data_IF_832678006439
#
_entry.id   IF_832678006439
#
_cell.length_a   1.000
_cell.length_b   1.000
_cell.length_c   1.000
_cell.angle_alpha   90.00
_cell.angle_beta   90.00
_cell.angle_gamma   90.00
#
_symmetry.space_group_name_H-M   'P 1'
#
loop_
_entity.id
_entity.type
_entity.pdbx_description
1 polymer ?
#
# COMPACT_ATOMS: atom_id res chain seq x y z
N UNK A 1 -6.58 6.22 18.15
CA UNK A 1 -5.60 6.18 19.13
C UNK A 1 -6.87 6.79 20.28
N UNK A 2 -7.39 6.08 21.06
CA UNK A 2 -7.98 6.79 22.65
C UNK A 2 -7.08 7.15 23.54
N UNK A 3 -7.73 8.44 24.54
CA UNK A 3 -7.19 8.87 25.38
C UNK A 3 -8.00 8.44 26.98
N UNK A 4 -7.41 7.75 27.82
CA UNK A 4 -8.16 7.13 28.92
C UNK A 4 -9.31 6.96 28.66
N UNK A 5 -10.70 7.70 29.24
CA UNK A 5 -11.40 6.97 29.21
C UNK A 5 -12.54 7.38 28.21
N UNK A 6 -11.91 6.84 27.23
CA UNK A 6 -12.46 6.89 25.37
C UNK A 6 -12.27 8.25 24.55
N UNK A 7 -11.61 9.13 25.64
CA UNK A 7 -11.26 10.40 24.97
C UNK A 7 -10.25 10.53 23.19
N UNK A 8 -10.95 11.21 22.54
CA UNK A 8 -9.77 10.63 21.47
C UNK A 8 -8.20 11.59 21.52
N UNK A 9 -7.02 11.26 21.52
CA UNK A 9 -5.89 12.17 21.73
C UNK A 9 -5.48 13.40 20.50
N UNK A 10 -5.79 14.58 21.34
CA UNK A 10 -5.55 16.06 20.60
C UNK A 10 -5.37 15.57 19.16
N UNK A 11 -4.50 15.26 18.16
CA UNK A 11 -4.21 14.97 17.02
C UNK A 11 -5.00 14.18 16.41
N UNK A 12 -5.46 13.40 16.56
CA UNK A 12 -6.34 12.92 15.77
C UNK A 12 -7.72 13.57 16.27
N UNK A 13 -8.59 13.96 16.62
CA UNK A 13 -9.61 14.67 16.88
C UNK A 13 -9.10 16.11 16.24
N UNK A 14 -8.06 16.55 15.57
CA UNK A 14 -8.03 17.77 14.68
C UNK A 14 -7.80 17.11 13.37
N UNK A 15 -7.49 15.87 13.14
CA UNK A 15 -7.75 15.03 11.88
C UNK A 15 -8.92 14.83 11.66
N UNK A 16 -9.42 14.31 12.65
CA UNK A 16 -11.31 14.36 12.06
C UNK A 16 -12.16 15.32 12.56
N UNK A 17 -12.28 16.37 12.77
CA UNK A 17 -12.62 17.95 12.74
C UNK A 17 -11.79 18.29 11.19
N UNK A 18 -10.79 18.31 10.88
CA UNK A 18 -10.49 19.43 9.98
C UNK A 18 -11.14 19.30 8.95
N UNK A 19 -11.53 17.88 7.84
CA UNK A 19 -12.78 18.18 6.91
C UNK A 19 -13.34 16.95 6.43
N UNK A 20 -14.14 17.01 5.78
CA UNK A 20 -15.18 15.92 6.01
C UNK A 20 -14.00 15.24 5.00
N UNK A 21 -13.11 14.97 3.85
CA UNK A 21 -12.33 14.27 3.20
C UNK A 21 -11.50 13.27 4.27
N UNK A 22 -10.87 13.94 5.08
CA UNK A 22 -10.08 13.38 6.30
C UNK A 22 -11.16 12.58 7.17
N UNK A 23 -12.45 13.16 7.38
CA UNK A 23 -13.03 12.02 8.06
C UNK A 23 -13.34 10.97 6.80
N UNK A 24 -14.28 10.92 5.94
CA UNK A 24 -14.13 9.89 5.02
C UNK A 24 -13.00 8.91 5.07
N UNK A 25 -11.83 9.28 4.84
CA UNK A 25 -10.53 8.89 4.74
C UNK A 25 -10.26 7.86 6.03
N UNK A 26 -10.65 8.69 7.30
CA UNK A 26 -10.68 7.49 8.41
C UNK A 26 -11.75 6.72 8.64
N UNK A 27 -13.07 6.80 8.14
CA UNK A 27 -13.74 6.22 7.81
C UNK A 27 -13.51 4.79 7.11
N UNK A 28 -13.12 4.93 6.00
CA UNK A 28 -12.59 3.90 5.70
C UNK A 28 -11.47 3.15 5.91
N UNK A 29 -10.28 3.66 6.44
CA UNK A 29 -9.27 2.79 6.54
C UNK A 29 -9.85 2.43 8.05
N UNK A 30 -10.77 2.38 8.64
CA UNK A 30 -11.63 1.20 9.96
C UNK A 30 -12.43 0.50 9.44
N UNK A 31 -13.28 0.45 8.00
CA UNK A 31 -14.25 -0.17 7.68
C UNK A 31 -13.62 -1.54 7.46
N UNK A 32 -14.61 -2.53 7.89
CA UNK A 32 -14.11 -4.13 7.58
C UNK A 32 -13.87 -4.66 5.91
N UNK A 33 -14.09 -3.96 5.07
CA UNK A 33 -14.12 -4.10 3.41
C UNK A 33 -12.52 -3.60 3.21
N UNK A 34 -12.26 -2.83 4.01
CA UNK A 34 -10.61 -2.58 3.46
C UNK A 34 -9.58 -3.31 4.74
N UNK A 35 -9.97 -3.67 6.19
CA UNK A 35 -9.45 -4.40 6.55
C UNK A 35 -9.11 -6.24 6.06
N UNK A 36 -10.14 -6.69 5.37
CA UNK A 36 -10.64 -7.76 4.27
C UNK A 36 -9.54 -7.69 3.36
N UNK A 37 -9.23 -6.63 2.23
CA UNK A 37 -8.98 -6.20 1.23
C UNK A 37 -7.07 -6.53 1.45
N UNK A 38 -7.29 -5.49 2.84
CA UNK A 38 -5.79 -5.77 3.07
C UNK A 38 -5.49 -6.77 3.37
N UNK A 39 -5.69 -7.55 4.15
CA UNK A 39 -5.15 -8.79 4.27
C UNK A 39 -5.10 -10.08 3.10
N UNK A 40 -5.88 -9.55 2.02
CA UNK A 40 -6.33 -10.21 1.21
C UNK A 40 -5.02 -10.17 0.13
N UNK A 41 -4.27 -8.62 0.03
CA UNK A 41 -3.34 -8.40 -0.52
C UNK A 41 -2.36 -8.51 -0.09
N UNK A 42 -2.12 -8.80 0.92
CA UNK A 42 -0.81 -9.64 1.98
C UNK A 42 -0.48 -11.02 1.70
N UNK A 43 -2.00 -11.49 1.39
CA UNK A 43 -1.24 -13.04 1.27
C UNK A 43 -1.57 -13.34 0.18
N UNK A 44 -1.94 -12.36 -0.77
CA UNK A 44 -1.72 -12.55 -2.56
C UNK A 44 -0.31 -12.44 -2.69
N UNK A 45 0.10 -11.45 -2.24
CA UNK A 45 1.78 -11.51 -2.65
C UNK A 45 2.72 -12.17 -1.75
N UNK A 46 2.77 -12.96 -0.84
CA UNK A 46 3.04 -13.95 0.38
C UNK A 46 3.97 -13.28 1.13
N UNK A 47 3.64 -12.51 1.63
CA UNK A 47 4.14 -11.14 3.03
C UNK A 47 5.41 -10.83 2.01
N UNK A 48 5.62 -10.46 0.68
CA UNK A 48 6.74 -10.29 0.35
C UNK A 48 6.56 -8.34 0.22
N UNK A 49 7.64 -7.78 0.44
CA UNK A 49 7.52 -5.98 0.14
C UNK A 49 8.32 -5.83 -1.52
N UNK A 50 7.02 -5.35 -1.93
CA UNK A 50 6.87 -5.36 -3.59
C UNK A 50 7.86 -4.24 -3.93
N UNK A 51 7.85 -3.30 -3.29
CA UNK A 51 8.50 -2.36 -3.57
C UNK A 51 10.62 -2.13 -3.41
N UNK A 52 10.37 -3.40 -2.58
CA UNK A 52 11.80 -3.69 -2.25
C UNK A 52 12.30 -4.85 -3.12
N UNK A 53 10.98 -5.56 -3.47
CA UNK A 53 11.58 -6.19 -4.95
C UNK A 53 11.92 -5.60 -5.78
N UNK A 54 11.20 -4.79 -6.45
CA UNK A 54 11.35 -3.58 -7.40
C UNK A 54 12.55 -2.63 -7.27
N UNK A 55 13.22 -3.02 -6.21
CA UNK A 55 14.43 -2.14 -5.95
C UNK A 55 15.60 -3.17 -6.11
N UNK A 56 15.91 -4.11 -5.59
CA UNK A 56 16.46 -4.73 -5.51
C UNK A 56 16.70 -6.49 -6.38
N UNK A 57 15.45 -6.75 -6.87
CA UNK A 57 15.48 -7.78 -7.74
C UNK A 57 15.16 -8.92 -6.73
N UNK A 58 15.39 -9.02 -5.02
CA UNK A 58 15.20 -9.71 -4.44
C UNK A 58 13.75 -10.04 -3.38
N UNK A 59 13.46 -11.44 -3.38
CA UNK A 59 12.96 -10.93 -2.45
C UNK A 59 13.09 -10.98 -0.96
N UNK A 60 12.32 -10.11 0.16
CA UNK A 60 12.33 -9.79 0.94
C UNK A 60 11.25 -10.02 2.29
N UNK A 61 11.15 -11.04 2.83
CA UNK A 61 9.99 -10.79 3.09
C UNK A 61 10.06 -10.32 4.86
N UNK A 62 8.95 -10.08 5.12
CA UNK A 62 8.86 -9.06 6.21
C UNK A 62 7.35 -8.97 7.37
N UNK A 63 7.66 -9.07 8.17
CA UNK A 63 6.54 -9.53 9.34
C UNK A 63 5.65 -8.26 9.45
N UNK A 64 6.11 -7.36 9.46
CA UNK A 64 4.90 -5.97 8.64
C UNK A 64 5.15 -5.32 8.13
N UNK A 65 3.87 -5.37 7.25
CA UNK A 65 3.54 -4.78 6.09
C UNK A 65 2.27 -4.37 6.40
N UNK A 66 2.14 -3.20 5.02
CA UNK A 66 0.98 -2.04 5.40
C UNK A 66 0.92 -1.97 3.90
N UNK A 67 -0.54 -1.99 3.13
CA UNK A 67 -0.68 -1.58 2.18
C UNK A 67 -0.98 -0.35 1.59
N UNK A 68 -0.11 -0.31 0.81
CA UNK A 68 0.28 1.04 -0.18
C UNK A 68 -1.25 1.12 -1.33
N UNK A 69 -1.70 2.78 -1.34
CA UNK A 69 -2.55 2.78 -2.57
C UNK A 69 -1.79 3.24 -3.51
N UNK A 70 -1.06 3.05 -4.30
CA UNK A 70 -0.59 3.45 -5.96
C UNK A 70 -1.05 4.44 -6.08
N UNK A 71 -2.54 4.94 -6.62
CA UNK A 71 -3.55 6.11 -6.52
C UNK A 71 -3.69 6.84 -5.27
N UNK A 72 -3.31 7.20 -4.58
CA UNK A 72 -4.01 7.84 -3.47
C UNK A 72 -5.68 7.78 -2.93
N UNK A 73 -5.96 7.23 -2.16
CA UNK A 73 -7.31 6.96 -1.72
C UNK A 73 -7.88 8.35 -1.92
N UNK A 74 -7.43 9.47 -1.55
CA UNK A 74 -7.72 10.74 -1.76
C UNK A 74 -8.41 11.76 -2.99
N UNK A 75 -7.39 10.95 -3.98
CA UNK A 75 -7.47 11.36 -5.49
C UNK A 75 -8.13 10.68 -6.16
N UNK A 76 -8.80 9.39 -5.44
CA UNK A 76 -9.80 8.83 -6.30
C UNK A 76 -9.92 7.33 -5.72
N UNK A 77 -11.33 7.93 -4.80
CA UNK A 77 -11.88 6.92 -3.54
C UNK A 77 -12.51 5.99 -4.02
N UNK A 78 -12.92 5.72 -5.42
CA UNK A 78 -13.29 4.44 -6.42
C UNK A 78 -12.12 3.41 -6.49
N UNK A 79 -11.38 3.94 -6.48
CA UNK A 79 -9.87 2.65 -6.64
C UNK A 79 -9.47 2.34 -5.35
N UNK A 80 -10.25 2.42 -3.75
CA UNK A 80 -9.62 2.33 -2.36
C UNK A 80 -9.76 1.25 -2.25
N UNK A 81 -10.64 0.12 -3.10
CA UNK A 81 -10.59 -1.34 -2.48
C UNK A 81 -10.15 -2.13 -4.06
N UNK A 82 -9.59 -1.58 -5.21
CA UNK A 82 -9.25 -2.21 -6.27
C UNK A 82 -7.78 -2.47 -6.43
N UNK A 83 -7.80 -3.85 -6.27
CA UNK A 83 -6.26 -5.09 -6.07
C UNK A 83 -5.39 -4.38 -6.82
N UNK A 84 -5.66 -3.78 -8.38
CA UNK A 84 -4.61 -3.44 -9.52
C UNK A 84 -3.50 -2.14 -8.53
N UNK A 85 -4.53 -1.28 -7.69
CA UNK A 85 -4.22 -0.13 -6.95
C UNK A 85 -3.42 -0.59 -5.65
N UNK A 86 -3.32 -1.75 -5.35
CA UNK A 86 -2.55 -2.03 -3.73
C UNK A 86 -1.77 -2.70 -3.91
N UNK A 87 -0.70 -2.66 -3.14
CA UNK A 87 0.40 -3.44 -3.27
C UNK A 87 0.88 -3.68 -1.56
N UNK A 88 1.81 -4.79 -1.06
CA UNK A 88 2.19 -4.37 0.02
C UNK A 88 2.99 -3.98 0.43
N UNK A 89 3.70 -3.44 1.30
CA UNK A 89 5.12 -2.65 1.60
C UNK A 89 5.92 -2.46 3.17
N UNK A 90 6.69 -2.33 3.15
CA UNK A 90 7.64 -2.38 4.75
C UNK A 90 6.95 -1.06 4.82
N UNK A 91 7.10 -0.64 6.50
CA UNK A 91 6.93 0.80 6.90
C UNK A 91 8.07 1.68 5.97
N UNK A 92 9.67 0.60 6.42
CA UNK A 92 10.65 1.51 5.31
C UNK A 92 10.29 2.13 3.95
N UNK A 93 9.89 1.08 3.30
CA UNK A 93 9.44 1.17 1.71
C UNK A 93 8.52 2.40 1.63
N UNK A 94 7.40 2.16 2.64
CA UNK A 94 6.41 3.04 2.45
C UNK A 94 6.83 4.39 2.64
N UNK A 95 7.76 4.84 3.54
CA UNK A 95 8.78 6.19 3.43
C UNK A 95 8.82 6.36 2.86
N UNK A 96 9.70 5.47 1.81
CA UNK A 96 10.38 5.93 0.54
C UNK A 96 10.05 6.24 -0.40
N UNK A 97 8.66 5.69 -0.88
CA UNK A 97 7.31 6.42 -1.64
C UNK A 97 6.87 7.06 -1.12
N UNK A 98 6.48 7.50 -0.04
CA UNK A 98 6.05 8.82 0.57
C UNK A 98 6.84 10.17 0.10
N UNK A 99 8.27 9.82 0.87
CA UNK A 99 9.10 10.84 0.02
C UNK A 99 9.33 11.25 -1.09
N UNK A 100 9.20 9.96 -2.39
CA UNK A 100 9.30 10.72 -4.32
C UNK A 100 8.14 11.01 -4.05
N UNK A 101 6.86 10.76 -3.87
CA UNK A 101 5.59 11.13 -4.45
C UNK A 101 5.73 12.87 -3.79
N UNK A 102 6.04 12.88 -2.63
CA UNK A 102 6.56 14.28 -2.50
C UNK A 102 7.48 15.56 -3.19
N UNK A 103 8.11 14.55 -3.09
CA UNK A 103 9.12 15.42 -4.21
C UNK A 103 9.59 15.02 -5.76
N UNK A 104 7.82 14.92 -6.29
CA UNK A 104 7.53 15.23 -7.67
C UNK A 104 8.60 14.27 -8.22
N UNK A 105 8.70 12.86 -7.61
CA UNK A 105 8.67 11.58 -7.71
C UNK A 105 8.04 10.26 -8.68
N UNK A 106 6.60 10.85 -8.40
CA UNK A 106 5.66 9.81 -8.31
C UNK A 106 6.01 8.46 -9.22
N UNK A 107 5.99 9.22 -10.43
CA UNK A 107 6.20 8.57 -11.44
C UNK A 107 7.44 7.46 -11.24
N UNK A 108 8.75 7.65 -11.30
CA UNK A 108 9.69 6.67 -10.71
C UNK A 108 9.69 5.74 -9.65
N UNK A 109 8.41 6.18 -8.57
CA UNK A 109 8.48 5.21 -7.28
C UNK A 109 7.18 4.20 -8.25
N UNK A 110 6.36 4.19 -8.99
CA UNK A 110 5.09 3.55 -9.49
C UNK A 110 5.81 2.58 -10.41
N UNK A 111 6.91 3.04 -11.38
CA UNK A 111 8.04 2.28 -11.83
C UNK A 111 8.34 0.95 -11.28
N UNK A 112 8.87 1.27 -9.77
CA UNK A 112 9.52 0.71 -9.37
C UNK A 112 8.50 -0.20 -9.04
N UNK A 113 7.45 0.07 -8.47
CA UNK A 113 6.43 -0.83 -7.98
C UNK A 113 6.08 -1.86 -8.75
N UNK A 114 5.79 -1.48 -10.33
CA UNK A 114 5.35 -2.07 -11.10
C UNK A 114 6.60 -3.08 -11.72
N UNK A 115 7.96 -3.30 -11.45
CA UNK A 115 8.94 -4.10 -11.56
C UNK A 115 8.79 -4.78 -10.76
N UNK A 116 8.88 -4.48 -9.22
CA UNK A 116 8.29 -5.30 -8.31
C UNK A 116 7.15 -6.64 -8.79
N UNK A 117 6.46 -5.94 -9.19
CA UNK A 117 4.67 -6.28 -9.55
C UNK A 117 5.01 -7.77 -10.42
N UNK A 118 5.95 -7.28 -11.52
CA UNK A 118 6.08 -8.00 -12.85
C UNK A 118 7.44 -9.63 -11.76
N UNK A 119 8.08 -8.78 -11.52
CA UNK A 119 9.41 -10.17 -10.65
C UNK A 119 8.64 -10.92 -9.64
N UNK A 120 7.24 -10.76 -8.71
CA UNK A 120 6.60 -11.02 -8.63
C UNK A 120 5.55 -12.31 -9.26
N UNK A 121 5.07 -11.73 -10.09
CA UNK A 121 4.35 -12.43 -11.25
C UNK A 121 5.29 -13.76 -11.67
N UNK A 122 6.34 -13.11 -12.31
CA UNK A 122 7.04 -14.26 -12.75
C UNK A 122 7.58 -15.05 -12.31
N UNK A 123 8.25 -14.73 -10.64
CA UNK A 123 8.52 -15.94 -9.67
C UNK A 123 7.00 -16.90 -8.84
N UNK A 124 5.99 -16.53 -9.13
CA UNK A 124 5.03 -17.25 -8.84
C UNK A 124 4.36 -17.90 -9.91
N UNK A 125 4.21 -17.55 -10.91
CA UNK A 125 3.63 -18.75 -12.10
C UNK A 125 4.87 -18.42 -13.20
N UNK A 126 6.25 -18.39 -12.77
CA UNK A 126 7.21 -19.06 -14.00
C UNK A 126 7.23 -17.65 -14.88
N UNK A 127 8.15 -18.02 -15.91
CA UNK A 127 8.36 -16.94 -17.25
C UNK A 127 7.63 -17.56 -18.15
N UNK A 128 6.25 -16.91 -18.33
CA UNK A 128 5.37 -17.58 -19.54
C UNK A 128 5.67 -17.04 -20.72
N UNK A 129 6.69 -16.30 -20.71
CA UNK A 129 7.23 -16.02 -22.55
C UNK A 129 8.52 -17.38 -22.63
N UNK A 130 8.99 -17.91 -21.82
CA UNK A 130 10.14 -19.07 -21.94
C UNK A 130 9.16 -20.34 -22.24
N UNK A 131 8.16 -20.42 -21.48
CA UNK A 131 7.35 -21.54 -21.97
C UNK A 131 6.57 -21.71 -23.23
N UNK A 132 6.11 -19.84 -23.54
CA UNK A 132 5.38 -20.35 -24.68
C UNK A 132 6.19 -20.51 -26.30
N UNK A 133 7.54 -20.33 -25.79
CA UNK A 133 8.45 -20.41 -26.86
C UNK A 133 9.37 -21.96 -27.31
#
# INVERSE_FOLDING_TARGET
ILYETGKRCPKCSQIYNKNRADRELIKFYQSKDWKLTRDYIINYYCGIDIYALGVTGKITPCNKLTVHHITPYRENPGRGLDYDNLVPVSDFSHSQIHKMYDNGKKDEAIKIINRGRDLFNKLRYGDKDKKTT
#
